data_IF_993197026365
#
_entry.id   IF_993197026365
#
_cell.length_a   1.000
_cell.length_b   1.000
_cell.length_c   1.000
_cell.angle_alpha   90.00
_cell.angle_beta   90.00
_cell.angle_gamma   90.00
#
_symmetry.space_group_name_H-M   'P 1'
#
loop_
_entity.id
_entity.type
_entity.pdbx_description
1 polymer ?
#
# COMPACT_ATOMS: atom_id res chain seq x y z
N UNK A 1 -3.64 -9.81 12.12
CA UNK A 1 -2.34 -10.19 10.75
C UNK A 1 -1.32 -8.62 11.29
N UNK A 2 -0.22 -9.07 11.10
CA UNK A 2 1.32 -8.84 11.00
C UNK A 2 1.82 -8.26 10.22
N UNK A 3 1.99 -7.45 9.35
CA UNK A 3 3.38 -7.12 8.01
C UNK A 3 4.14 -6.39 7.73
N UNK A 4 5.58 -6.14 8.37
CA UNK A 4 6.55 -6.21 7.76
C UNK A 4 6.35 -5.34 6.10
N UNK A 5 6.33 -3.90 6.05
CA UNK A 5 5.98 -3.28 4.73
C UNK A 5 7.05 -2.57 4.53
N UNK A 6 7.38 -2.65 3.24
CA UNK A 6 8.54 -1.87 2.19
C UNK A 6 8.38 -0.95 1.15
N UNK A 7 7.57 0.19 1.55
CA UNK A 7 6.95 1.21 0.86
C UNK A 7 7.83 2.16 -0.01
N UNK A 8 7.96 2.54 -0.86
CA UNK A 8 8.62 3.13 -1.83
C UNK A 8 8.06 4.87 -1.31
N UNK A 9 9.38 5.65 -0.84
CA UNK A 9 9.05 7.03 -0.46
C UNK A 9 10.05 8.29 -1.10
N UNK A 10 9.19 9.30 -1.82
CA UNK A 10 10.03 10.56 -2.43
C UNK A 10 9.30 11.21 -1.57
N UNK A 11 10.38 12.19 -1.52
CA UNK A 11 9.66 13.94 -0.43
C UNK A 11 9.15 14.61 -1.83
N UNK A 12 9.93 14.71 -3.05
CA UNK A 12 9.33 15.86 -4.11
C UNK A 12 10.19 14.73 -5.25
N UNK A 13 9.77 15.67 -6.26
CA UNK A 13 10.49 15.86 -7.83
C UNK A 13 12.37 15.67 -7.58
N UNK A 14 12.56 16.20 -7.42
CA UNK A 14 14.32 16.58 -7.08
C UNK A 14 15.06 15.57 -6.18
N UNK A 15 13.79 14.74 -4.96
CA UNK A 15 14.86 13.74 -3.97
C UNK A 15 14.94 12.18 -4.92
N UNK A 16 16.08 11.59 -4.82
CA UNK A 16 15.62 10.17 -4.89
C UNK A 16 14.82 9.37 -3.96
N UNK A 17 14.04 8.57 -4.86
CA UNK A 17 13.01 7.75 -4.28
C UNK A 17 13.47 6.51 -3.50
N UNK A 18 13.11 6.27 -2.23
CA UNK A 18 13.73 5.09 -1.88
C UNK A 18 13.08 4.07 -1.14
N UNK A 19 13.06 2.63 -0.85
CA UNK A 19 12.22 2.08 -0.04
C UNK A 19 11.97 2.35 1.31
N UNK A 20 11.12 2.30 2.47
CA UNK A 20 11.17 2.79 3.53
C UNK A 20 10.72 1.36 4.14
N UNK A 21 11.06 1.30 5.70
CA UNK A 21 9.81 -0.04 5.89
C UNK A 21 9.23 0.70 7.15
N UNK A 22 8.05 -0.14 7.16
CA UNK A 22 7.02 0.29 8.16
C UNK A 22 6.48 -1.05 8.74
N UNK A 23 5.65 -1.01 10.08
CA UNK A 23 5.01 -2.38 10.10
C UNK A 23 3.38 -2.11 10.43
N UNK A 24 2.69 -3.04 9.81
CA UNK A 24 1.44 -2.81 10.26
C UNK A 24 0.74 -3.82 10.86
N UNK A 25 0.55 -3.14 11.94
CA UNK A 25 0.07 -4.53 13.33
C UNK A 25 -0.93 -4.79 13.79
N UNK A 26 -1.82 -5.43 14.33
CA UNK A 26 -2.81 -6.38 14.59
C UNK A 26 -4.00 -5.75 13.36
N UNK A 27 -3.49 -5.77 11.82
CA UNK A 27 -4.40 -5.77 10.65
C UNK A 27 -5.65 -7.30 10.79
N UNK A 28 -7.10 -6.59 10.57
CA UNK A 28 -7.90 -7.55 10.15
C UNK A 28 -7.81 -8.09 8.92
N UNK A 29 -7.87 -9.76 8.55
CA UNK A 29 -8.34 -10.65 7.63
C UNK A 29 -8.97 -9.74 6.47
N UNK A 30 -9.98 -9.23 7.15
CA UNK A 30 -10.83 -8.70 6.45
C UNK A 30 -10.72 -7.10 6.09
N UNK A 31 -10.01 -6.35 6.45
CA UNK A 31 -9.31 -5.02 5.94
C UNK A 31 -8.89 -4.94 4.25
N UNK A 32 -9.51 -4.42 3.82
CA UNK A 32 -8.88 -3.95 2.32
C UNK A 32 -7.36 -3.75 2.65
N UNK A 33 -6.49 -3.38 1.45
CA UNK A 33 -5.48 -2.91 1.49
C UNK A 33 -5.24 -1.43 1.70
N UNK A 34 -6.03 -0.50 1.03
CA UNK A 34 -6.20 0.62 1.10
C UNK A 34 -6.64 1.44 2.43
N UNK A 35 -7.52 0.07 3.55
CA UNK A 35 -7.48 0.43 4.68
C UNK A 35 -6.34 -0.04 5.78
N UNK A 36 -5.90 -1.09 5.25
CA UNK A 36 -4.43 -1.47 6.16
C UNK A 36 -3.63 0.18 5.93
N UNK A 37 -3.38 0.55 5.02
CA UNK A 37 -2.25 1.93 4.71
C UNK A 37 -2.82 2.97 4.86
N UNK A 38 -4.19 3.18 5.02
CA UNK A 38 -4.96 4.20 6.17
C UNK A 38 -4.53 4.20 8.02
N UNK A 39 -4.48 2.95 8.46
CA UNK A 39 -4.37 2.24 9.52
C UNK A 39 -2.86 3.17 9.76
N UNK A 40 -1.89 2.43 8.89
CA UNK A 40 -0.51 3.17 9.24
C UNK A 40 -0.06 4.30 9.44
N UNK A 41 -1.32 4.82 8.47
CA UNK A 41 -1.06 6.63 8.09
C UNK A 41 -1.20 7.03 9.34
N UNK A 42 -2.58 7.00 10.25
CA UNK A 42 -3.10 6.99 11.29
C UNK A 42 -1.69 6.99 12.28
N UNK A 43 -1.08 6.17 12.29
CA UNK A 43 -0.14 5.72 13.12
C UNK A 43 1.08 6.40 13.26
N UNK A 44 1.62 6.74 11.78
CA UNK A 44 2.51 7.89 11.62
C UNK A 44 2.49 9.27 11.36
N UNK A 45 0.78 9.66 11.43
CA UNK A 45 0.23 10.82 11.82
C UNK A 45 0.24 11.10 13.65
N UNK A 46 0.20 10.49 13.84
CA UNK A 46 0.11 10.19 15.46
C UNK A 46 1.38 10.36 15.92
N UNK A 47 2.02 10.22 15.47
CA UNK A 47 3.90 10.26 15.37
C UNK A 47 4.66 11.48 15.05
N UNK A 48 3.69 12.31 14.16
CA UNK A 48 4.24 13.63 13.49
C UNK A 48 4.93 13.12 12.19
N UNK A 49 4.49 12.13 11.95
CA UNK A 49 5.52 11.29 10.75
C UNK A 49 4.56 12.04 9.21
N UNK A 50 4.95 12.22 8.51
CA UNK A 50 4.51 12.41 6.85
C UNK A 50 3.94 10.80 6.53
N UNK A 51 2.51 11.13 6.47
CA UNK A 51 1.72 10.02 5.82
C UNK A 51 2.39 9.25 4.73
N UNK A 52 1.62 7.90 4.23
CA UNK A 52 2.06 7.52 2.86
C UNK A 52 1.13 7.93 2.17
N UNK A 53 1.59 8.83 0.85
CA UNK A 53 0.75 8.94 -0.41
C UNK A 53 0.44 8.04 -1.40
N UNK A 54 -0.85 7.65 -1.84
CA UNK A 54 -1.27 6.97 -2.36
C UNK A 54 -2.31 7.36 -3.17
N UNK A 55 -2.96 7.26 -4.35
CA UNK A 55 -4.28 7.60 -4.51
C UNK A 55 -5.00 6.56 -4.53
N UNK A 56 -6.43 7.59 -4.06
CA UNK A 56 -8.08 6.47 -3.49
C UNK A 56 -9.10 7.57 -3.76
N UNK A 57 -10.24 7.11 -4.46
CA UNK A 57 -11.54 7.73 -4.94
C UNK A 57 -12.36 6.61 -4.88
N UNK A 58 -13.20 6.05 -5.69
CA UNK A 58 -14.13 5.25 -5.55
C UNK A 58 -14.39 4.06 -4.62
N UNK A 59 -13.14 3.39 -4.20
CA UNK A 59 -12.72 2.27 -3.67
C UNK A 59 -13.69 0.92 -3.61
N UNK A 60 -14.40 1.08 -5.04
CA UNK A 60 -15.07 -0.27 -5.38
C UNK A 60 -14.80 -0.93 -6.51
N UNK A 61 -13.39 -0.55 -6.89
CA UNK A 61 -12.65 -0.82 -8.32
C UNK A 61 -12.63 -0.38 -9.77
N UNK A 62 -13.86 0.67 -9.17
CA UNK A 62 -14.45 1.27 -10.95
C UNK A 62 -13.32 2.23 -11.26
N UNK A 63 -12.65 3.14 -10.91
CA UNK A 63 -12.41 4.27 -11.32
C UNK A 63 -11.08 4.35 -11.69
N UNK A 64 -10.20 3.36 -11.07
CA UNK A 64 -8.69 2.90 -11.68
C UNK A 64 -7.53 4.02 -11.13
N UNK A 65 -8.16 5.07 -9.77
CA UNK A 65 -7.13 5.92 -9.25
C UNK A 65 -5.68 4.82 -8.46
N UNK A 66 -6.57 3.78 -7.72
CA UNK A 66 -6.03 3.12 -6.79
C UNK A 66 -4.63 2.29 -7.27
N UNK A 67 -4.18 2.58 -8.76
CA UNK A 67 -2.67 2.13 -9.42
C UNK A 67 -1.49 1.72 -8.21
N UNK A 68 -1.31 0.81 -7.44
CA UNK A 68 0.09 0.22 -6.96
C UNK A 68 0.48 -0.98 -7.55
N UNK A 69 1.85 -1.04 -7.56
CA UNK A 69 2.59 -2.34 -7.38
C UNK A 69 2.33 -2.98 -6.04
N UNK A 70 2.09 -3.79 -6.16
CA UNK A 70 2.10 -5.00 -4.63
C UNK A 70 3.12 -6.33 -5.01
N UNK A 71 3.89 -6.61 -4.30
CA UNK A 71 4.99 -6.99 -4.59
C UNK A 71 5.61 -7.99 -5.59
N UNK A 72 5.73 -6.62 -7.06
CA UNK A 72 6.45 -6.93 -8.49
C UNK A 72 4.62 -6.56 -9.31
N UNK A 73 3.63 -7.49 -8.42
CA UNK A 73 2.81 -6.98 -9.38
C UNK A 73 1.57 -5.96 -9.58
N UNK A 74 1.03 -5.54 -10.49
CA UNK A 74 0.00 -4.79 -10.58
C UNK A 74 -1.38 -4.86 -9.70
N UNK A 75 -1.71 -3.92 -8.97
CA UNK A 75 -2.89 -4.38 -7.77
C UNK A 75 -2.78 -5.78 -7.28
N UNK A 76 -2.04 -5.91 -6.89
CA UNK A 76 -0.77 -7.57 -6.64
C UNK A 76 -1.71 -8.57 -7.11
N UNK A 77 -1.85 -9.99 -6.20
CA UNK A 77 -1.89 -11.32 -6.59
C UNK A 77 -3.27 -11.67 -6.99
N UNK A 78 -4.41 -10.91 -6.87
CA UNK A 78 -5.71 -11.18 -7.27
C UNK A 78 -6.00 -11.19 -8.44
N UNK A 79 -5.41 -10.78 -9.62
CA UNK A 79 -6.30 -10.27 -10.89
C UNK A 79 -7.41 -11.10 -11.23
N UNK A 80 -8.40 -10.32 -12.09
CA UNK A 80 -8.43 -9.34 -12.35
C UNK A 80 -8.40 -7.74 -11.23
N UNK A 81 -8.80 -8.15 -9.85
CA UNK A 81 -8.84 -7.04 -9.04
C UNK A 81 -8.35 -5.69 -8.54
N UNK A 82 -8.50 -4.79 -8.36
CA UNK A 82 -8.09 -3.39 -8.25
C UNK A 82 -7.37 -3.37 -6.89
N UNK A 83 -6.40 -2.91 -6.43
CA UNK A 83 -5.62 -2.43 -4.78
C UNK A 83 -6.81 -2.40 -4.30
N UNK A 84 -7.92 -1.72 -4.16
CA UNK A 84 -8.49 -1.35 -3.44
C UNK A 84 -9.77 -2.34 -3.14
N UNK A 85 -9.96 -3.54 -3.84
CA UNK A 85 -10.45 -4.37 -3.81
C UNK A 85 -10.03 -5.91 -3.32
N UNK A 86 -8.43 -5.55 -2.77
CA UNK A 86 -7.40 -7.11 -2.37
C UNK A 86 -7.94 -6.56 -0.78
N UNK A 87 -8.35 -7.63 -0.13
CA UNK A 87 -8.15 -7.96 1.36
C UNK A 87 -6.52 -8.71 1.99
N UNK A 88 -6.73 -8.24 3.12
CA UNK A 88 -5.50 -8.63 3.84
C UNK A 88 -4.75 -10.01 3.95
N UNK A 89 -6.21 -10.99 4.47
CA UNK A 89 -6.22 -12.04 3.70
C UNK A 89 -5.49 -13.12 2.90
N UNK A 90 -5.76 -12.45 1.22
CA UNK A 90 -4.80 -12.56 0.53
C UNK A 90 -3.02 -12.70 0.75
N UNK A 91 -2.67 -12.36 2.23
CA UNK A 91 -1.21 -12.37 2.25
C UNK A 91 -0.97 -13.29 3.87
N UNK A 92 0.20 -13.91 3.64
CA UNK A 92 0.26 -15.12 4.62
C UNK A 92 0.95 -13.57 5.78
N UNK A 93 0.38 -14.21 7.29
CA UNK A 93 0.38 -13.85 8.05
C UNK A 93 2.30 -13.22 8.75
N UNK A 94 2.87 -12.33 8.72
CA UNK A 94 4.50 -11.96 8.89
C UNK A 94 4.64 -12.48 7.82
N UNK A 95 4.16 -12.19 6.21
CA UNK A 95 5.24 -12.08 5.11
C UNK A 95 5.45 -10.30 4.96
N UNK A 96 6.57 -9.88 4.55
CA UNK A 96 6.72 -8.87 3.83
C UNK A 96 6.13 -8.51 2.53
N UNK A 97 5.41 -7.31 2.24
CA UNK A 97 4.81 -6.98 1.92
C UNK A 97 5.67 -5.47 0.98
N UNK A 98 6.07 -5.19 -0.05
CA UNK A 98 6.50 -4.38 -1.07
C UNK A 98 5.27 -3.89 -1.96
N UNK A 99 5.62 -2.51 -1.74
CA UNK A 99 4.32 -1.11 -2.20
C UNK A 99 5.56 -0.41 -2.95
N UNK A 100 4.91 -0.01 -4.25
CA UNK A 100 5.96 0.65 -5.34
C UNK A 100 5.10 1.68 -6.26
N UNK A 101 4.96 2.90 -6.53
CA UNK A 101 4.32 3.56 -7.79
C UNK A 101 4.55 2.80 -9.33
N UNK A 102 3.20 2.54 -9.75
CA UNK A 102 3.01 2.59 -11.03
C UNK A 102 4.33 2.54 -11.77
N UNK A 103 5.32 1.56 -12.58
CA UNK A 103 6.40 2.58 -13.29
C UNK A 103 5.91 2.30 -14.79
N UNK A 104 5.58 3.37 -15.21
CA UNK A 104 5.86 3.47 -16.92
C UNK A 104 7.61 3.48 -16.93
N UNK A 105 8.02 2.40 -18.01
CA UNK A 105 8.90 3.34 -18.45
C UNK A 105 8.69 4.45 -19.84
N UNK A 106 9.39 5.59 -19.43
CA UNK A 106 9.72 6.74 -20.80
C UNK A 106 9.34 5.88 -21.92
#
# INVERSE_FOLDING_TARGET
>A
MNFPLRIWRQKDRQSKGKLVEYKATNISPDTSFLEMLDIVNDELTERGEAPIAFDSDCREGICGTCALTINGQAHGPKHPAAACQLYMRSFSDGETITIEPFRAKP
#
